data_IF_899049784012
#
_entry.id   IF_899049784012
#
_cell.length_a   1.000
_cell.length_b   1.000
_cell.length_c   1.000
_cell.angle_alpha   90.00
_cell.angle_beta   90.00
_cell.angle_gamma   90.00
#
_symmetry.space_group_name_H-M   'P 1'
#
loop_
_entity.id
_entity.type
_entity.pdbx_description
1 polymer ?
#
# COMPACT_ATOMS: atom_id res chain seq x y z
N UNK A 1 -5.05 2.48 -10.68
CA UNK A 1 -4.95 2.44 -9.66
C UNK A 1 -4.41 2.63 -8.08
N UNK A 2 -4.56 2.65 -7.24
CA UNK A 2 -3.71 3.69 -5.99
C UNK A 2 -2.82 2.89 -5.22
N UNK A 3 -2.45 3.25 -4.64
CA UNK A 3 -0.84 2.48 -3.84
C UNK A 3 -1.33 3.14 -2.31
N UNK A 4 -2.17 2.40 -1.49
CA UNK A 4 -2.53 2.90 -0.01
C UNK A 4 -1.14 1.75 0.47
N UNK A 5 -1.68 1.36 2.08
CA UNK A 5 -0.17 0.56 2.92
C UNK A 5 -1.06 -0.34 4.09
N UNK A 6 -0.36 -1.08 4.42
CA UNK A 6 -0.90 -1.98 5.61
C UNK A 6 -1.48 -0.72 6.77
N UNK A 7 -0.94 0.23 6.73
CA UNK A 7 -1.23 1.53 7.28
C UNK A 7 -2.47 1.50 7.27
N UNK A 8 -3.17 1.59 5.85
CA UNK A 8 -4.38 2.10 5.70
C UNK A 8 -5.82 0.85 6.59
N UNK A 9 -4.85 -0.25 6.94
CA UNK A 9 -5.79 -1.42 7.50
C UNK A 9 -5.42 -0.95 9.01
N UNK A 10 -4.12 -0.78 9.43
CA UNK A 10 -3.86 -1.14 10.59
C UNK A 10 -3.46 0.10 11.29
N UNK A 11 -3.74 1.28 12.06
CA UNK A 11 -3.10 2.35 12.83
C UNK A 11 -2.34 1.85 13.83
N UNK A 12 -1.12 2.27 14.14
CA UNK A 12 0.13 1.95 15.24
C UNK A 12 0.16 3.16 15.81
N UNK A 13 0.67 3.33 17.33
CA UNK A 13 1.04 4.51 17.79
C UNK A 13 2.33 5.23 16.87
N UNK A 14 2.38 6.74 17.08
CA UNK A 14 3.33 7.46 15.97
C UNK A 14 3.15 7.42 14.56
N UNK A 15 2.17 6.90 14.53
CA UNK A 15 1.75 6.70 12.86
C UNK A 15 0.66 6.95 12.31
N UNK A 16 -0.51 8.31 13.30
CA UNK A 16 -1.23 9.01 13.16
C UNK A 16 -1.61 9.30 11.84
N UNK A 17 -0.93 10.79 11.41
CA UNK A 17 -0.77 10.74 10.05
C UNK A 17 -0.78 10.79 8.97
N UNK A 18 0.05 9.58 9.12
CA UNK A 18 -0.14 8.62 8.07
C UNK A 18 -1.06 7.42 7.82
N UNK A 19 -1.52 6.97 9.03
CA UNK A 19 -2.49 5.94 8.93
C UNK A 19 -3.71 6.76 8.30
N UNK A 20 -4.05 8.15 8.62
CA UNK A 20 -4.71 8.79 8.07
C UNK A 20 -5.04 8.94 6.45
N UNK A 21 -3.74 9.40 5.91
CA UNK A 21 -3.66 9.33 4.67
C UNK A 21 -4.06 8.47 3.62
N UNK A 22 -3.63 6.85 4.62
CA UNK A 22 -3.71 5.76 4.33
C UNK A 22 -5.16 4.79 3.94
N UNK A 23 -5.82 5.59 5.06
CA UNK A 23 -7.13 5.37 5.47
C UNK A 23 -8.22 6.13 4.41
N UNK A 24 -7.76 7.51 3.82
CA UNK A 24 -8.61 8.53 3.35
C UNK A 24 -8.41 7.88 1.91
N UNK A 25 -7.48 7.21 1.38
CA UNK A 25 -6.74 6.89 -0.11
C UNK A 25 -8.17 5.39 -0.16
N UNK A 26 -8.03 4.32 1.11
CA UNK A 26 -9.28 3.64 0.74
C UNK A 26 -10.38 3.93 0.64
N UNK A 27 -10.89 4.52 1.31
CA UNK A 27 -12.93 5.31 1.71
C UNK A 27 -12.62 6.34 -0.08
N UNK A 28 -11.77 7.03 -0.42
CA UNK A 28 -12.02 7.81 -1.61
C UNK A 28 -12.06 6.81 -2.68
N UNK A 29 -11.17 5.61 -2.96
CA UNK A 29 -10.95 4.66 -3.99
C UNK A 29 -12.75 4.03 -3.74
N UNK A 30 -12.91 3.26 -2.92
CA UNK A 30 -14.35 2.98 -2.80
C UNK A 30 -15.57 3.22 -3.39
N UNK A 31 -15.53 4.92 -2.78
CA UNK A 31 -16.48 5.80 -3.84
C UNK A 31 -16.04 5.86 -5.01
N UNK A 32 -15.21 6.28 -6.01
CA UNK A 32 -14.68 6.49 -6.76
C UNK A 32 -15.24 4.70 -7.83
N UNK A 33 -15.01 3.97 -7.38
CA UNK A 33 -15.11 2.65 -7.69
C UNK A 33 -16.83 2.20 -7.78
N UNK A 34 -17.34 2.91 -7.01
CA UNK A 34 -18.88 2.78 -7.16
C UNK A 34 -19.38 4.04 -8.29
N UNK A 35 -19.05 4.87 -8.34
CA UNK A 35 -19.01 6.22 -9.14
C UNK A 35 -18.84 5.74 -10.64
N UNK A 36 -17.83 5.42 -10.75
CA UNK A 36 -17.11 4.52 -12.24
C UNK A 36 -17.31 3.38 -12.57
N UNK A 37 -18.31 2.64 -12.10
CA UNK A 37 -18.09 1.34 -12.60
C UNK A 37 -19.65 1.42 -13.28
N UNK A 38 -19.87 0.50 -14.26
CA UNK A 38 -18.66 -1.01 -14.81
C UNK A 38 -17.83 -0.43 -16.04
N UNK A 39 -17.48 1.02 -15.78
CA UNK A 39 -16.70 1.57 -17.24
C UNK A 39 -15.17 1.35 -16.81
N UNK A 40 -14.57 1.52 -15.56
CA UNK A 40 -13.44 1.86 -14.78
C UNK A 40 -13.28 1.25 -13.61
N UNK A 41 -12.14 0.48 -13.71
CA UNK A 41 -11.94 -0.25 -12.48
C UNK A 41 -11.17 0.55 -11.89
N UNK A 42 -11.60 0.19 -10.29
CA UNK A 42 -10.68 1.07 -9.59
C UNK A 42 -10.14 0.18 -8.17
N UNK A 43 -9.04 -0.05 -7.90
CA UNK A 43 -8.19 -0.97 -7.53
C UNK A 43 -7.16 -0.45 -6.33
N UNK A 44 -7.08 -0.86 -5.49
CA UNK A 44 -5.99 -0.18 -4.16
C UNK A 44 -5.33 -2.03 -3.88
N UNK A 45 -3.79 -0.95 -4.10
CA UNK A 45 -2.52 -2.33 -3.50
C UNK A 45 -2.04 -1.14 -2.12
N UNK A 46 -1.98 -2.56 -0.84
CA UNK A 46 -1.68 -1.78 0.49
C UNK A 46 -0.44 -3.11 0.54
N UNK A 47 0.34 -1.88 0.20
CA UNK A 47 1.78 -2.94 0.39
C UNK A 47 2.28 -2.92 2.10
N UNK A 48 2.80 -3.56 2.74
CA UNK A 48 3.79 -3.87 4.31
C UNK A 48 5.20 -3.02 3.97
N UNK A 49 6.22 -3.74 4.45
CA UNK A 49 7.42 -3.34 4.54
C UNK A 49 8.48 -3.65 2.78
N UNK A 50 8.24 -2.59 1.84
CA UNK A 50 9.18 -2.34 0.94
C UNK A 50 10.29 -1.81 0.60
N UNK A 51 11.08 -2.16 0.36
CA UNK A 51 12.46 -1.55 -0.07
C UNK A 51 12.29 -0.60 -1.15
N UNK A 52 12.47 1.12 -0.30
CA UNK A 52 12.38 1.76 -1.75
C UNK A 52 12.66 2.83 -0.75
N UNK A 53 12.88 4.30 -1.53
CA UNK A 53 13.63 5.58 -1.21
C UNK A 53 12.63 6.39 -0.15
N UNK A 54 11.84 5.51 -0.01
CA UNK A 54 10.31 6.33 1.33
C UNK A 54 10.90 7.01 2.44
N UNK A 55 12.06 6.08 3.24
CA UNK A 55 12.01 6.39 5.08
C UNK A 55 13.39 7.35 4.43
N UNK A 56 13.95 7.58 3.32
CA UNK A 56 14.70 8.63 3.25
C UNK A 56 14.63 9.97 3.26
N UNK A 57 13.04 10.53 3.02
CA UNK A 57 11.99 11.65 3.14
C UNK A 57 11.91 11.63 4.24
N UNK A 58 12.17 10.87 5.90
CA UNK A 58 11.87 10.55 6.94
C UNK A 58 12.64 11.73 8.17
N UNK A 59 12.39 12.62 8.25
CA UNK A 59 12.94 14.16 9.19
C UNK A 59 13.34 13.83 10.64
N UNK A 60 12.70 13.08 11.18
CA UNK A 60 12.81 12.80 12.59
C UNK A 60 13.47 11.30 12.46
N UNK A 61 14.67 11.96 12.79
CA UNK A 61 16.00 10.75 13.16
C UNK A 61 15.87 9.51 13.88
N UNK A 62 14.71 9.22 14.65
CA UNK A 62 14.62 8.08 16.10
C UNK A 62 13.35 8.00 14.80
N UNK A 63 12.88 8.00 14.33
CA UNK A 63 11.63 7.20 13.39
C UNK A 63 12.56 6.75 12.03
N UNK A 64 13.11 7.56 11.44
CA UNK A 64 14.23 7.31 10.51
C UNK A 64 14.94 5.81 11.11
N UNK A 65 15.55 5.66 11.47
CA UNK A 65 16.21 5.00 11.76
C UNK A 65 15.75 3.17 12.46
N UNK A 66 14.31 3.39 13.28
CA UNK A 66 13.75 2.21 13.30
C UNK A 66 12.94 2.00 11.74
N UNK A 67 12.55 3.16 10.77
CA UNK A 67 12.15 2.29 9.80
C UNK A 67 13.06 1.33 8.82
N UNK A 68 14.23 2.33 8.61
CA UNK A 68 15.46 1.78 7.66
C UNK A 68 15.76 0.45 8.45
N UNK A 69 15.61 0.27 9.79
CA UNK A 69 15.92 -1.28 10.33
C UNK A 69 14.75 -2.22 9.22
N UNK A 70 13.68 -1.57 9.95
CA UNK A 70 12.41 -2.80 9.88
C UNK A 70 12.54 -2.80 8.17
N UNK A 71 12.92 -2.23 7.49
CA UNK A 71 12.94 -2.01 6.17
C UNK A 71 13.57 -3.16 5.58
N UNK A 72 15.31 -3.12 6.49
CA UNK A 72 16.40 -3.73 5.60
C UNK A 72 16.10 -5.40 6.49
N UNK A 73 15.04 -5.72 7.66
CA UNK A 73 14.95 -7.00 8.18
C UNK A 73 14.18 -7.47 7.18
N UNK A 74 12.83 -6.64 7.12
CA UNK A 74 11.92 -7.44 6.70
C UNK A 74 11.52 -7.40 4.88
N UNK A 75 11.65 -5.98 4.28
CA UNK A 75 11.13 -5.42 3.04
C UNK A 75 11.47 -6.70 1.91
N UNK A 76 9.96 -6.84 1.00
CA UNK A 76 10.29 -6.93 -0.37
C UNK A 76 10.57 -6.31 -1.10
N UNK A 77 10.85 -6.73 -2.27
CA UNK A 77 11.31 -5.52 -3.72
C UNK A 77 10.06 -5.01 -4.16
N UNK A 78 10.81 -3.98 -4.45
CA UNK A 78 9.47 -2.69 -5.23
C UNK A 78 8.91 -3.22 -7.03
N UNK A 79 10.25 -4.96 -7.25
CA UNK A 79 9.66 -5.56 -8.56
C UNK A 79 8.40 -6.38 -7.75
N UNK A 80 8.52 -6.93 -6.78
CA UNK A 80 7.81 -8.26 -6.56
C UNK A 80 5.95 -6.75 -5.73
N UNK A 81 5.97 -5.99 -5.56
CA UNK A 81 4.58 -5.24 -6.13
C UNK A 81 4.10 -4.81 -7.44
N UNK A 82 5.56 -4.84 -8.07
CA UNK A 82 5.14 -3.99 -9.76
C UNK A 82 4.78 -5.57 -10.49
N UNK A 83 5.09 -6.54 -10.07
CA UNK A 83 4.54 -7.50 -10.35
C UNK A 83 2.76 -8.58 -10.12
N UNK A 84 2.41 -8.14 -9.12
CA UNK A 84 1.47 -8.14 -8.45
C UNK A 84 0.32 -7.03 -8.91
N UNK A 85 0.80 -5.67 -9.29
CA UNK A 85 0.13 -4.68 -10.38
C UNK A 85 -0.37 -5.43 -11.33
N UNK A 86 1.04 -5.60 -12.15
CA UNK A 86 0.99 -6.09 -13.47
C UNK A 86 -0.43 -7.37 -13.29
N UNK A 87 -0.26 -8.26 -12.99
CA UNK A 87 -1.32 -9.22 -12.62
C UNK A 87 -2.58 -8.69 -12.21
N UNK A 88 -2.83 -7.55 -12.02
CA UNK A 88 -3.97 -7.50 -11.19
C UNK A 88 -4.76 -6.23 -12.95
N UNK A 89 -3.99 -6.04 -13.10
CA UNK A 89 -4.78 -5.08 -14.32
C UNK A 89 -4.73 -5.80 -15.19
N UNK A 90 -3.71 -7.10 -15.53
CA UNK A 90 -4.05 -7.86 -16.76
C UNK A 90 -5.23 -8.66 -16.85
N UNK A 91 -6.46 -8.83 -15.75
CA UNK A 91 -7.17 -9.70 -15.35
C UNK A 91 -8.35 -9.23 -16.52
N UNK A 92 -9.04 -10.49 -16.89
CA UNK A 92 -10.33 -10.13 -17.70
C UNK A 92 -10.87 -8.61 -17.22
N UNK A 93 -11.81 -7.98 -17.98
CA UNK A 93 -12.62 -6.59 -17.59
C UNK A 93 -13.60 -6.85 -16.82
N UNK A 94 -14.04 -8.22 -17.03
CA UNK A 94 -15.20 -8.29 -16.25
C UNK A 94 -15.15 -8.82 -15.21
N UNK A 95 -14.04 -9.00 -14.33
CA UNK A 95 -13.33 -9.14 -12.66
C UNK A 95 -12.44 -7.85 -12.62
N UNK A 96 -12.83 -7.59 -11.24
CA UNK A 96 -11.70 -6.13 -10.68
C UNK A 96 -11.23 -7.12 -9.18
N UNK A 97 -9.70 -6.77 -8.99
CA UNK A 97 -9.48 -6.80 -7.93
C UNK A 97 -9.37 -6.16 -7.06
N UNK A 98 -9.86 -5.29 -6.15
CA UNK A 98 -11.00 -3.94 -5.07
C UNK A 98 -9.56 -4.10 -4.60
N UNK A 99 -9.15 -4.89 -3.77
CA UNK A 99 -8.01 -4.50 -2.54
C UNK A 99 -7.20 -5.78 -2.58
N UNK A 100 -5.93 -5.81 -2.53
CA UNK A 100 -4.99 -6.45 -3.08
C UNK A 100 -3.98 -5.61 -1.67
N UNK A 101 -3.72 -6.86 -0.48
CA UNK A 101 -2.79 -6.65 0.57
C UNK A 101 -2.05 -7.22 0.25
N UNK A 102 -0.81 -7.24 0.38
CA UNK A 102 0.39 -7.75 0.19
C UNK A 102 1.48 -7.41 1.40
N UNK A 103 2.33 -8.47 2.22
CA UNK A 103 3.03 -8.43 3.11
C UNK A 103 4.17 -9.01 2.75
N UNK A 104 5.27 -8.90 3.10
CA UNK A 104 6.88 -9.58 3.37
C UNK A 104 5.73 -10.70 4.49
N UNK A 105 6.26 -12.07 4.28
CA UNK A 105 5.84 -13.42 5.07
C UNK A 105 6.27 -12.87 6.64
N UNK A 106 6.90 -12.54 6.86
CA UNK A 106 8.06 -12.24 8.24
C UNK A 106 7.20 -11.30 8.77
N UNK A 107 6.51 -10.39 8.24
CA UNK A 107 6.02 -9.21 8.70
C UNK A 107 4.51 -9.45 9.64
N UNK A 108 4.03 -9.03 11.07
CA UNK A 108 2.86 -9.48 11.22
C UNK A 108 1.74 -8.50 10.94
#
# INVERSE_FOLDING_TARGET
>A
MNISSVAGRTARPGNAVYAATKWGIGGWSESLRQELQPDVRVMVIEPGAVATELADHITHADTKVAVEQFVKELAITAEDIAEVIAFAISRPRRMTLNEILVRPTAQP
#
